data_IF_888479031305
#
_entry.id   IF_888479031305
#
_cell.length_a   1.000
_cell.length_b   1.000
_cell.length_c   1.000
_cell.angle_alpha   90.00
_cell.angle_beta   90.00
_cell.angle_gamma   90.00
#
_symmetry.space_group_name_H-M   'P 1'
#
loop_
_entity.id
_entity.type
_entity.pdbx_description
1 polymer ?
#
# COMPACT_ATOMS: atom_id res chain seq x y z
N UNK A 1 5.08 17.56 -14.84
CA UNK A 1 4.27 18.32 -14.73
C UNK A 1 4.76 18.82 -13.20
N UNK A 2 5.18 19.92 -12.97
CA UNK A 2 5.78 20.24 -11.23
C UNK A 2 4.72 21.54 -11.58
N UNK A 3 3.65 20.81 -10.83
CA UNK A 3 1.86 22.15 -11.08
C UNK A 3 2.34 23.11 -9.73
N UNK A 4 3.04 22.68 -8.66
CA UNK A 4 3.38 24.08 -8.02
C UNK A 4 4.42 24.59 -7.51
N UNK A 5 5.49 23.65 -8.27
CA UNK A 5 6.94 24.01 -8.16
C UNK A 5 7.51 24.03 -6.33
N UNK A 6 6.92 22.45 -6.14
CA UNK A 6 7.71 22.12 -4.89
C UNK A 6 7.66 20.82 -4.97
N UNK A 7 8.81 20.50 -4.03
CA UNK A 7 9.41 19.33 -3.41
C UNK A 7 8.95 19.06 -2.35
N UNK A 8 8.49 17.81 -1.51
CA UNK A 8 8.48 17.52 -0.08
C UNK A 8 9.83 17.04 0.44
N UNK A 9 10.13 17.55 1.71
CA UNK A 9 11.46 17.27 1.99
C UNK A 9 11.37 16.47 3.25
N UNK A 10 10.01 16.44 4.59
CA UNK A 10 9.43 15.77 5.52
C UNK A 10 7.75 15.94 5.34
N UNK A 11 7.35 14.59 5.60
CA UNK A 11 6.03 14.55 6.30
C UNK A 11 6.16 14.12 7.70
N UNK A 12 5.24 15.02 9.16
CA UNK A 12 5.81 14.31 10.16
C UNK A 12 4.28 14.30 11.06
N UNK A 13 4.23 13.92 12.11
CA UNK A 13 3.34 13.54 12.63
C UNK A 13 2.47 15.19 13.70
N UNK A 14 3.39 15.77 13.67
CA UNK A 14 3.02 16.72 14.86
C UNK A 14 3.60 18.10 13.91
N UNK A 15 2.94 19.30 14.16
CA UNK A 15 2.38 20.53 13.74
C UNK A 15 3.71 21.35 13.21
N UNK A 16 3.96 21.91 11.81
CA UNK A 16 2.91 21.62 10.71
C UNK A 16 3.67 19.95 10.55
N UNK A 17 2.35 19.35 9.56
CA UNK A 17 2.45 18.51 8.96
C UNK A 17 3.43 18.14 7.85
N UNK A 18 3.53 19.13 7.18
CA UNK A 18 4.69 18.97 6.28
C UNK A 18 5.74 20.06 6.25
N UNK A 19 7.01 19.92 5.43
CA UNK A 19 8.01 20.37 5.35
C UNK A 19 8.70 20.43 4.19
N UNK A 20 8.35 21.48 2.73
CA UNK A 20 8.67 21.16 1.77
C UNK A 20 9.30 22.60 1.12
N UNK A 21 10.18 22.76 0.08
CA UNK A 21 10.52 23.30 -0.45
C UNK A 21 10.05 23.68 -1.80
N UNK A 22 9.42 25.87 -1.81
CA UNK A 22 9.28 25.92 -3.41
C UNK A 22 9.88 26.56 -3.96
N UNK A 23 9.94 26.79 -5.13
CA UNK A 23 10.86 27.39 -5.97
C UNK A 23 10.04 28.84 -6.37
N UNK A 24 10.89 29.59 -6.15
CA UNK A 24 10.68 31.55 -6.25
C UNK A 24 11.37 32.04 -7.20
N UNK A 25 11.87 30.77 -8.28
CA UNK A 25 12.45 31.96 -9.41
C UNK A 25 13.92 32.38 -9.05
N UNK A 26 14.36 32.55 -7.82
CA UNK A 26 15.47 32.57 -7.08
C UNK A 26 16.31 31.60 -6.67
N UNK A 27 15.64 30.57 -6.46
CA UNK A 27 16.24 29.46 -5.70
C UNK A 27 15.20 28.59 -4.75
N UNK A 28 15.11 27.90 -3.86
CA UNK A 28 14.40 27.01 -3.16
C UNK A 28 14.02 27.48 -1.63
N UNK A 29 13.24 28.21 -1.03
CA UNK A 29 12.87 28.46 0.24
C UNK A 29 11.94 27.30 1.07
N UNK A 30 12.11 27.42 1.95
CA UNK A 30 11.81 26.36 2.84
C UNK A 30 9.65 26.91 2.94
N UNK A 31 9.38 25.74 3.16
CA UNK A 31 7.75 26.12 3.50
C UNK A 31 7.33 25.18 4.66
N UNK A 32 6.49 25.54 5.37
CA UNK A 32 5.77 25.09 6.37
C UNK A 32 3.87 24.49 5.57
N UNK A 33 3.77 24.00 5.82
CA UNK A 33 2.40 23.16 4.94
C UNK A 33 1.95 21.98 6.24
N UNK A 34 0.11 22.75 6.74
CA UNK A 34 -0.88 22.01 7.30
C UNK A 34 -1.78 21.32 6.62
N UNK A 35 -2.00 20.34 6.74
CA UNK A 35 -3.18 19.45 6.03
C UNK A 35 -4.08 19.48 6.99
N UNK A 36 -5.45 19.93 6.08
CA UNK A 36 -6.89 19.62 6.89
C UNK A 36 -7.64 19.17 6.64
N UNK A 37 -8.71 18.45 6.82
CA UNK A 37 -9.77 18.05 5.99
C UNK A 37 -11.42 19.67 5.63
N UNK A 38 -11.07 20.05 6.69
CA UNK A 38 -11.81 21.80 6.66
C UNK A 38 -10.90 22.90 7.48
N UNK A 39 -10.74 24.12 6.22
CA UNK A 39 -10.22 24.78 6.56
C UNK A 39 -9.99 25.93 8.40
N UNK A 40 -11.35 25.82 8.48
CA UNK A 40 -11.53 26.24 9.95
C UNK A 40 -10.73 25.24 10.92
N UNK A 41 -10.94 24.60 10.85
CA UNK A 41 -10.11 22.86 12.10
C UNK A 41 -8.62 23.60 12.17
N UNK A 42 -7.90 24.20 11.57
CA UNK A 42 -6.67 24.77 11.52
C UNK A 42 -6.30 26.03 13.09
N UNK A 43 -7.81 26.39 12.95
CA UNK A 43 -8.02 27.51 13.80
C UNK A 43 -8.43 27.05 15.30
N UNK A 44 -9.76 25.48 15.06
CA UNK A 44 -10.12 25.20 16.33
C UNK A 44 -8.73 23.96 17.25
N UNK A 45 -7.89 23.59 16.55
CA UNK A 45 -6.62 23.17 16.89
C UNK A 45 -5.86 23.97 17.19
N UNK A 46 -6.01 25.13 17.27
CA UNK A 46 -5.05 26.03 18.05
C UNK A 46 -3.60 26.05 17.34
N UNK A 47 -3.48 26.00 15.82
CA UNK A 47 -2.17 25.77 15.50
C UNK A 47 -1.77 27.20 14.62
N UNK A 48 -0.35 27.80 15.52
CA UNK A 48 0.48 28.61 15.62
C UNK A 48 0.24 29.35 14.12
N UNK A 49 0.04 30.63 13.44
CA UNK A 49 -0.32 30.92 12.47
C UNK A 49 1.08 31.02 11.70
N UNK A 50 2.03 31.65 12.56
CA UNK A 50 3.06 32.44 12.02
C UNK A 50 4.26 30.67 11.74
N UNK A 51 3.73 29.71 12.22
CA UNK A 51 4.75 28.92 11.76
C UNK A 51 4.31 27.85 10.54
N UNK A 52 3.13 28.67 10.18
CA UNK A 52 2.40 27.55 8.57
C UNK A 52 2.60 29.07 7.18
N UNK A 53 3.20 28.38 6.36
CA UNK A 53 2.75 29.25 5.42
C UNK A 53 1.84 28.84 3.90
N UNK A 54 1.61 27.46 4.17
CA UNK A 54 0.05 27.14 3.13
C UNK A 54 -0.01 25.85 4.05
N UNK A 55 -1.93 25.70 4.35
CA UNK A 55 -3.04 25.28 4.29
C UNK A 55 -3.33 24.55 3.15
N UNK A 56 -3.24 23.61 3.60
CA UNK A 56 -3.65 22.91 2.34
C UNK A 56 -4.75 22.04 2.68
N UNK A 57 -6.32 22.37 2.16
CA UNK A 57 -7.23 21.77 2.87
C UNK A 57 -8.22 20.78 1.62
N UNK A 58 -8.98 19.81 2.44
CA UNK A 58 -10.13 19.39 1.36
C UNK A 58 -11.32 20.29 0.82
N UNK A 59 -11.64 21.12 1.88
CA UNK A 59 -12.79 21.93 1.51
C UNK A 59 -12.76 23.14 2.66
N UNK A 60 -12.49 24.63 1.30
CA UNK A 60 -12.68 25.78 1.91
C UNK A 60 -13.75 26.05 2.97
N UNK A 61 -13.66 25.79 4.09
CA UNK A 61 -15.32 26.67 4.44
C UNK A 61 -14.89 28.01 5.76
N UNK A 62 -13.44 28.59 5.26
CA UNK A 62 -12.95 29.45 6.45
C UNK A 62 -12.51 30.89 5.13
N UNK A 63 -13.78 31.56 4.26
CA UNK A 63 -13.41 32.32 3.77
C UNK A 63 -13.23 33.41 4.41
N UNK A 64 -13.13 33.74 6.05
CA UNK A 64 -12.73 34.82 6.56
C UNK A 64 -11.28 34.55 7.83
N UNK A 65 -10.96 33.85 6.64
CA UNK A 65 -9.89 33.59 7.27
C UNK A 65 -8.79 35.16 7.61
N UNK A 66 -8.26 35.54 8.88
CA UNK A 66 -7.62 36.87 9.13
C UNK A 66 -6.36 36.73 8.35
N UNK A 67 -6.40 37.96 7.95
CA UNK A 67 -5.36 38.28 7.00
C UNK A 67 -3.79 38.84 7.29
N UNK A 68 -3.68 38.92 9.25
CA UNK A 68 -2.34 38.60 9.71
C UNK A 68 -2.22 37.38 9.79
N UNK A 69 -2.77 36.31 9.28
CA UNK A 69 -2.47 35.28 9.15
C UNK A 69 -1.30 34.49 8.08
N UNK A 70 -1.81 35.62 7.13
CA UNK A 70 -0.70 35.39 5.52
C UNK A 70 -0.30 33.86 5.31
N UNK A 71 -1.34 33.31 6.07
CA UNK A 71 -1.58 31.65 5.05
C UNK A 71 -2.37 31.63 3.62
N UNK A 72 -1.45 30.83 2.51
CA UNK A 72 -1.91 30.58 1.47
C UNK A 72 -2.60 29.49 1.78
N UNK A 73 -3.99 29.56 1.14
CA UNK A 73 -5.22 28.31 1.52
C UNK A 73 -5.25 27.68 0.32
N UNK A 74 -4.93 26.25 0.16
CA UNK A 74 -5.08 25.49 -1.34
C UNK A 74 -6.16 24.64 -0.97
N UNK A 75 -6.96 24.37 -1.72
CA UNK A 75 -8.83 23.83 -1.62
C UNK A 75 -8.52 22.95 -2.27
N UNK A 76 -8.88 21.37 -2.28
CA UNK A 76 -8.82 20.51 -3.41
C UNK A 76 -9.74 20.07 -4.18
N UNK A 77 -11.15 19.87 -3.01
CA UNK A 77 -12.69 19.44 -3.45
C UNK A 77 -12.86 20.17 -4.87
N UNK A 78 -12.32 21.49 -4.99
CA UNK A 78 -12.85 22.25 -6.29
C UNK A 78 -11.73 22.32 -7.39
N UNK A 79 -10.32 21.95 -7.13
CA UNK A 79 -9.09 21.57 -7.75
C UNK A 79 -9.17 20.18 -8.40
N UNK A 80 -9.45 19.08 -7.67
CA UNK A 80 -10.18 18.16 -8.38
C UNK A 80 -10.91 17.29 -9.56
N UNK A 81 -11.75 18.60 -9.24
CA UNK A 81 -12.61 18.59 -10.80
C UNK A 81 -11.92 18.61 -12.20
N UNK A 82 -11.01 19.68 -12.26
CA UNK A 82 -10.30 20.14 -12.94
C UNK A 82 -9.21 19.25 -13.50
N UNK A 83 -8.62 18.58 -12.95
CA UNK A 83 -7.62 17.53 -12.56
C UNK A 83 -8.01 16.70 -14.08
N UNK A 84 -7.78 15.97 -14.72
CA UNK A 84 -7.40 15.34 -15.85
C UNK A 84 -7.65 13.63 -14.62
N UNK A 85 -8.95 13.04 -14.60
CA UNK A 85 -9.47 11.47 -14.18
C UNK A 85 -8.04 11.01 -14.61
N UNK A 86 -7.28 10.21 -13.67
CA UNK A 86 -6.35 9.47 -14.05
C UNK A 86 -7.26 8.04 -14.50
N UNK A 87 -6.74 7.55 -16.16
CA UNK A 87 -7.33 6.16 -16.16
C UNK A 87 -7.21 5.46 -15.57
N UNK A 88 -8.18 4.87 -14.56
CA UNK A 88 -7.80 3.53 -13.41
C UNK A 88 -7.58 2.24 -14.79
N UNK A 89 -6.59 2.33 -15.30
CA UNK A 89 -5.96 0.69 -15.84
C UNK A 89 -6.61 -0.25 -15.16
N UNK A 90 -7.09 -1.41 -15.50
CA UNK A 90 -7.17 -2.69 -15.25
C UNK A 90 -6.03 -3.09 -14.73
N UNK A 91 -5.20 -3.62 -13.61
CA UNK A 91 -3.83 -4.04 -13.21
C UNK A 91 -3.82 -5.26 -14.05
N UNK A 92 -2.99 -5.22 -15.46
CA UNK A 92 -3.10 -6.75 -16.31
C UNK A 92 -2.18 -7.57 -15.14
N UNK A 93 -2.60 -8.86 -15.80
CA UNK A 93 -2.03 -10.12 -15.03
C UNK A 93 -0.30 -9.77 -15.41
N UNK A 94 0.10 -8.84 -15.03
CA UNK A 94 1.66 -8.47 -15.30
C UNK A 94 2.10 -8.35 -16.59
N UNK A 95 1.67 -7.14 -17.12
CA UNK A 95 2.02 -6.62 -18.75
C UNK A 95 3.34 -6.36 -18.31
N UNK A 96 4.21 -6.63 -19.32
CA UNK A 96 5.92 -6.36 -19.19
C UNK A 96 6.16 -5.02 -20.14
N UNK A 97 5.72 -3.82 -18.56
CA UNK A 97 6.29 -2.93 -19.01
C UNK A 97 7.71 -2.58 -18.80
N UNK A 98 8.70 -1.52 -19.18
CA UNK A 98 9.92 -1.58 -19.26
C UNK A 98 10.42 -1.82 -17.44
N UNK A 99 9.66 -0.76 -16.44
CA UNK A 99 9.54 -1.00 -15.56
C UNK A 99 9.58 -2.53 -14.43
N UNK A 100 7.97 -3.12 -14.99
CA UNK A 100 7.94 -4.47 -14.70
C UNK A 100 9.02 -5.62 -14.94
N UNK A 101 9.46 -5.34 -15.98
CA UNK A 101 10.61 -6.00 -16.36
C UNK A 101 12.49 -5.82 -15.77
N UNK A 102 12.16 -4.58 -15.46
CA UNK A 102 13.18 -4.50 -14.41
C UNK A 102 12.97 -5.02 -13.09
N UNK A 103 12.32 -4.49 -12.62
CA UNK A 103 11.72 -5.61 -11.04
C UNK A 103 11.88 -7.04 -10.88
N UNK A 104 11.47 -7.66 -12.48
CA UNK A 104 11.32 -8.90 -12.15
C UNK A 104 13.02 -9.40 -12.41
N UNK A 105 13.80 -8.55 -13.10
CA UNK A 105 15.38 -9.03 -12.77
C UNK A 105 16.14 -8.88 -11.56
N UNK A 106 15.40 -7.72 -10.51
CA UNK A 106 16.05 -7.24 -9.55
C UNK A 106 15.43 -8.61 -8.78
N UNK A 107 14.30 -8.88 -8.86
CA UNK A 107 13.76 -9.75 -7.83
C UNK A 107 14.42 -11.53 -8.25
N UNK A 108 14.90 -11.69 -9.01
CA UNK A 108 15.22 -12.92 -9.91
C UNK A 108 16.48 -13.21 -9.80
N UNK A 109 17.88 -11.77 -9.39
CA UNK A 109 18.52 -11.47 -9.48
C UNK A 109 19.52 -12.78 -8.44
N UNK A 110 18.99 -13.15 -7.45
CA UNK A 110 19.84 -14.29 -6.70
C UNK A 110 19.60 -15.79 -6.62
N UNK A 111 18.13 -15.66 -7.73
CA UNK A 111 17.98 -17.24 -7.93
C UNK A 111 18.66 -18.31 -8.61
N UNK A 112 18.94 -19.57 -8.41
CA UNK A 112 19.36 -20.31 -9.63
C UNK A 112 18.77 -20.73 -10.25
N UNK A 113 18.87 -21.41 -11.38
CA UNK A 113 18.17 -21.58 -11.96
C UNK A 113 17.11 -22.71 -12.28
N UNK A 114 17.06 -23.53 -11.33
CA UNK A 114 15.89 -23.98 -10.63
C UNK A 114 15.01 -23.66 -9.77
N UNK A 115 15.37 -22.56 -9.13
CA UNK A 115 14.49 -21.69 -7.97
C UNK A 115 13.69 -20.70 -9.02
N UNK A 116 14.35 -20.34 -9.90
CA UNK A 116 13.51 -19.60 -11.52
C UNK A 116 12.58 -20.03 -12.55
N UNK A 117 12.75 -21.26 -12.12
CA UNK A 117 11.92 -22.08 -13.11
C UNK A 117 10.76 -22.95 -12.04
N UNK A 118 10.92 -22.67 -10.64
CA UNK A 118 10.40 -22.86 -9.89
C UNK A 118 9.06 -21.55 -9.46
N UNK A 119 9.81 -20.77 -9.61
CA UNK A 119 8.81 -19.09 -9.52
C UNK A 119 8.08 -18.79 -10.65
N UNK A 120 8.11 -19.26 -11.87
CA UNK A 120 7.50 -19.18 -12.77
C UNK A 120 6.24 -20.42 -12.87
N UNK A 121 6.63 -21.45 -12.55
CA UNK A 121 5.84 -23.06 -12.05
C UNK A 121 4.45 -22.34 -10.66
N UNK A 122 4.83 -21.25 -9.91
CA UNK A 122 4.34 -20.91 -8.51
C UNK A 122 3.48 -19.35 -9.35
N UNK A 123 3.95 -19.06 -10.20
CA UNK A 123 3.52 -17.63 -10.71
C UNK A 123 2.25 -18.20 -11.90
N UNK A 124 2.29 -19.24 -12.63
CA UNK A 124 1.11 -19.82 -13.14
C UNK A 124 0.11 -20.34 -12.50
N UNK A 125 0.43 -21.17 -11.72
CA UNK A 125 -0.54 -21.28 -10.53
C UNK A 125 -1.53 -20.52 -9.90
N UNK A 126 -0.48 -19.09 -9.06
CA UNK A 126 -1.62 -18.21 -8.73
C UNK A 126 -2.14 -17.14 -9.53
N UNK A 127 -1.84 -17.24 -11.02
CA UNK A 127 -2.56 -16.20 -11.89
C UNK A 127 -3.50 -17.01 -12.15
N UNK A 128 -3.77 -18.14 -12.10
CA UNK A 128 -4.97 -18.57 -12.90
C UNK A 128 -5.97 -18.71 -11.71
N UNK A 129 -6.03 -19.13 -10.87
CA UNK A 129 -6.62 -19.24 -9.17
C UNK A 129 -7.83 -18.21 -9.80
N UNK A 130 -7.86 -17.42 -10.13
CA UNK A 130 -9.17 -16.28 -10.61
C UNK A 130 -8.69 -15.76 -11.82
N UNK A 131 -9.55 -14.87 -12.53
CA UNK A 131 -9.39 -14.17 -13.30
C UNK A 131 -9.10 -12.56 -12.69
N UNK A 132 -9.08 -12.16 -11.48
CA UNK A 132 -9.26 -11.29 -10.65
C UNK A 132 -7.80 -10.93 -10.09
N UNK A 133 -7.44 -12.20 -10.21
CA UNK A 133 -5.76 -12.36 -9.48
C UNK A 133 -5.10 -11.69 -10.35
N UNK A 134 -4.45 -10.91 -9.98
CA UNK A 134 -3.01 -10.62 -10.49
C UNK A 134 -1.90 -10.09 -9.92
N UNK A 135 -0.78 -10.05 -10.56
CA UNK A 135 0.69 -9.75 -9.78
C UNK A 135 1.21 -8.33 -9.79
N UNK A 136 2.19 -8.00 -8.96
CA UNK A 136 2.73 -6.69 -8.71
C UNK A 136 4.08 -6.97 -8.64
N UNK A 137 5.15 -6.64 -9.36
CA UNK A 137 6.54 -7.23 -9.10
C UNK A 137 6.86 -5.80 -8.26
N UNK A 138 8.15 -6.40 -7.31
CA UNK A 138 8.62 -5.87 -6.30
C UNK A 138 10.08 -6.27 -5.92
N UNK A 139 11.13 -5.87 -6.13
CA UNK A 139 12.67 -5.63 -5.72
C UNK A 139 12.90 -7.13 -5.05
N UNK A 140 11.95 -6.79 -3.46
CA UNK A 140 12.09 -7.98 -2.63
C UNK A 140 11.15 -9.25 -2.68
N UNK A 141 9.82 -8.27 -2.48
CA UNK A 141 8.83 -9.50 -2.55
C UNK A 141 7.79 -9.31 -4.26
N UNK A 142 7.38 -10.51 -4.69
CA UNK A 142 6.02 -10.05 -5.51
C UNK A 142 5.02 -10.52 -4.98
N UNK A 143 4.04 -9.86 -4.85
CA UNK A 143 2.89 -9.45 -4.76
C UNK A 143 1.56 -10.11 -5.39
N UNK A 144 0.43 -10.63 -4.57
CA UNK A 144 -0.48 -11.03 -5.59
C UNK A 144 -1.61 -10.72 -4.89
N UNK A 145 -2.76 -10.25 -5.80
CA UNK A 145 -4.00 -9.57 -5.10
C UNK A 145 -5.48 -10.22 -5.44
N UNK A 146 -6.46 -9.94 -4.65
CA UNK A 146 -7.83 -10.20 -4.92
C UNK A 146 -8.80 -8.84 -4.30
N UNK A 147 -9.20 -8.53 -5.80
CA UNK A 147 -8.72 -7.46 -6.30
C UNK A 147 -8.06 -6.59 -5.17
N UNK A 148 -8.83 -6.28 -4.12
CA UNK A 148 -8.46 -5.22 -3.69
C UNK A 148 -7.11 -5.16 -2.09
N UNK A 149 -6.96 -6.73 -2.05
CA UNK A 149 -5.96 -6.79 -0.98
C UNK A 149 -5.23 -8.25 -1.49
N UNK A 150 -3.42 -8.03 -0.64
CA UNK A 150 -2.91 -8.77 -1.32
C UNK A 150 -3.10 -10.40 -0.48
N UNK A 151 -3.10 -11.67 -0.59
CA UNK A 151 -3.24 -12.56 -0.18
C UNK A 151 -1.89 -13.47 -0.32
N UNK A 152 -1.22 -12.88 -0.68
CA UNK A 152 0.32 -13.48 -0.81
C UNK A 152 1.61 -12.91 -1.33
N UNK A 153 2.51 -13.41 -0.65
CA UNK A 153 3.99 -12.52 -1.32
C UNK A 153 4.67 -13.53 -1.45
N UNK A 154 5.79 -13.75 -2.83
CA UNK A 154 6.53 -14.43 -3.15
C UNK A 154 8.22 -13.42 -2.81
N UNK A 155 8.87 -14.36 -1.67
CA UNK A 155 10.48 -13.97 -1.83
C UNK A 155 11.35 -14.86 -2.41
N UNK A 156 12.00 -14.27 -3.22
CA UNK A 156 13.37 -15.23 -3.97
C UNK A 156 14.36 -15.46 -3.02
N UNK A 157 14.86 -16.65 -3.04
CA UNK A 157 16.33 -17.28 -2.15
C UNK A 157 17.03 -18.09 -3.59
N UNK A 158 18.32 -17.94 -2.80
CA UNK A 158 19.43 -19.18 -4.13
C UNK A 158 18.58 -20.59 -4.30
N UNK A 159 17.83 -21.17 -3.69
CA UNK A 159 17.29 -22.73 -3.82
C UNK A 159 15.78 -22.66 -3.58
N UNK A 160 14.74 -21.74 -3.81
CA UNK A 160 13.82 -21.63 -4.02
C UNK A 160 13.01 -20.43 -3.34
N UNK A 161 11.58 -20.52 -2.92
CA UNK A 161 11.34 -18.95 -2.33
C UNK A 161 10.21 -19.13 -0.73
N UNK A 162 10.47 -18.14 -0.35
CA UNK A 162 9.50 -18.01 1.14
C UNK A 162 8.26 -17.63 0.92
N UNK A 163 7.26 -18.43 1.39
CA UNK A 163 6.21 -17.52 0.62
C UNK A 163 5.54 -17.06 2.12
N UNK A 164 4.84 -16.12 1.87
CA UNK A 164 4.16 -15.12 2.94
C UNK A 164 2.48 -15.52 2.75
N UNK A 165 1.51 -15.27 3.42
CA UNK A 165 0.20 -16.23 2.93
C UNK A 165 -0.50 -15.56 3.88
N UNK A 166 -2.15 -14.75 3.82
CA UNK A 166 -2.83 -14.53 4.66
C UNK A 166 -3.30 -15.78 4.97
N UNK A 167 -3.43 -15.58 6.07
CA UNK A 167 -4.57 -17.22 6.68
C UNK A 167 -5.52 -16.64 7.87
N UNK A 168 -5.97 -15.36 8.18
CA UNK A 168 -6.38 -14.81 9.16
C UNK A 168 -6.80 -15.40 10.28
N UNK A 169 -5.50 -16.37 11.16
CA UNK A 169 -4.98 -16.64 12.02
C UNK A 169 -5.68 -18.36 11.70
N UNK A 170 -5.81 -18.73 10.94
CA UNK A 170 -6.25 -20.27 10.69
C UNK A 170 -5.12 -20.61 10.32
N UNK A 171 -5.42 -22.37 10.95
CA UNK A 171 -4.44 -23.36 10.84
C UNK A 171 -4.17 -24.19 9.67
N UNK A 172 -2.84 -23.70 8.85
CA UNK A 172 -3.00 -24.31 7.35
C UNK A 172 -1.30 -25.42 7.31
N UNK A 173 -2.10 -26.58 6.30
CA UNK A 173 -0.50 -27.58 6.15
C UNK A 173 0.59 -27.05 5.70
N UNK A 174 1.41 -27.31 6.67
CA UNK A 174 2.57 -26.68 6.27
C UNK A 174 3.21 -24.87 6.36
N UNK A 175 2.00 -24.78 7.19
CA UNK A 175 2.40 -23.11 7.51
C UNK A 175 2.27 -22.82 9.03
N UNK A 176 3.48 -22.24 8.90
CA UNK A 176 3.84 -21.06 10.46
C UNK A 176 3.36 -20.03 10.69
N UNK A 177 2.30 -19.82 11.47
CA UNK A 177 2.38 -18.06 11.86
C UNK A 177 3.51 -17.52 12.08
N UNK A 178 2.85 -16.17 11.48
CA UNK A 178 4.37 -15.06 11.43
C UNK A 178 3.58 -13.74 12.30
N UNK A 179 2.45 -13.80 12.13
CA UNK A 179 1.94 -12.67 12.56
C UNK A 179 0.46 -13.13 12.35
N UNK A 180 -0.78 -12.24 13.67
CA UNK A 180 -1.80 -12.60 13.78
C UNK A 180 -2.49 -13.45 12.80
N UNK A 181 -2.81 -12.21 11.43
CA UNK A 181 -3.21 -13.06 10.54
C UNK A 181 -2.70 -13.31 8.96
N UNK A 182 -1.24 -13.67 9.23
CA UNK A 182 -0.21 -13.99 8.39
C UNK A 182 0.87 -15.77 9.11
N UNK A 183 0.89 -16.40 7.70
CA UNK A 183 1.94 -17.21 7.85
C UNK A 183 3.06 -17.52 6.97
N UNK A 184 4.05 -18.31 6.85
CA UNK A 184 5.02 -18.63 6.11
C UNK A 184 5.26 -19.82 5.92
N UNK A 185 5.75 -20.03 4.69
CA UNK A 185 5.89 -21.80 4.15
C UNK A 185 7.29 -21.46 2.87
N UNK A 186 7.87 -22.38 2.78
CA UNK A 186 8.64 -22.65 2.17
C UNK A 186 8.60 -23.90 0.94
N UNK A 187 8.70 -22.99 -0.86
CA UNK A 187 8.72 -24.21 -1.96
C UNK A 187 10.29 -23.87 -2.07
N UNK A 188 11.03 -25.21 -1.93
CA UNK A 188 12.69 -25.61 -2.52
C UNK A 188 12.10 -26.68 -3.80
N UNK A 189 11.43 -27.51 -3.83
CA UNK A 189 11.18 -28.59 -4.83
C UNK A 189 9.56 -28.63 -5.60
N UNK A 190 9.84 -28.67 -7.06
CA UNK A 190 8.19 -29.05 -7.79
C UNK A 190 7.06 -29.60 -7.04
N UNK A 191 7.14 -31.13 -6.48
CA UNK A 191 6.78 -31.47 -5.80
C UNK A 191 6.11 -30.83 -4.60
N UNK A 192 6.55 -29.62 -3.93
CA UNK A 192 6.00 -28.28 -2.96
C UNK A 192 4.52 -27.48 -3.41
N UNK A 193 4.75 -27.72 -4.95
CA UNK A 193 3.77 -26.84 -5.31
C UNK A 193 2.31 -27.14 -5.55
N UNK A 194 2.20 -28.76 -5.28
CA UNK A 194 0.72 -28.97 -4.77
C UNK A 194 0.21 -28.50 -4.06
N UNK A 195 1.05 -28.51 -2.94
CA UNK A 195 0.35 -28.22 -1.38
C UNK A 195 0.37 -26.38 -1.41
N UNK A 196 0.92 -25.73 -2.31
CA UNK A 196 1.45 -24.49 -2.09
C UNK A 196 0.12 -23.78 -2.95
N UNK A 197 -0.58 -24.93 -4.29
CA UNK A 197 -2.06 -24.40 -4.51
C UNK A 197 -3.09 -24.08 -3.83
N UNK A 198 -3.22 -25.65 -2.95
CA UNK A 198 -4.23 -25.71 -1.94
C UNK A 198 -4.23 -24.88 -1.03
N UNK A 199 -2.70 -24.34 -0.18
CA UNK A 199 -2.83 -23.16 0.56
C UNK A 199 -3.19 -21.75 -0.68
N UNK A 200 -2.52 -21.30 -1.23
CA UNK A 200 -3.26 -20.54 -1.83
C UNK A 200 -4.59 -20.06 -2.68
N UNK A 201 -5.89 -21.33 -2.62
CA UNK A 201 -6.41 -21.32 -3.18
C UNK A 201 -7.62 -20.99 -1.38
N UNK A 202 -7.16 -21.48 -0.74
CA UNK A 202 -7.91 -21.01 0.94
C UNK A 202 -6.90 -19.58 1.27
N UNK A 203 -6.14 -19.52 1.24
CA UNK A 203 -5.75 -17.64 0.78
C UNK A 203 -6.63 -17.17 0.49
N UNK A 204 -6.93 -17.19 -0.94
CA UNK A 204 -7.75 -16.69 -1.72
C UNK A 204 -9.40 -16.40 -1.36
N UNK A 205 -9.76 -17.89 -0.53
CA UNK A 205 -11.20 -17.38 -0.12
C UNK A 205 -11.15 -16.53 1.63
N UNK A 206 -9.92 -16.71 2.60
CA UNK A 206 -10.15 -16.02 3.44
C UNK A 206 -10.16 -14.88 3.33
N UNK A 207 -8.98 -14.13 2.48
CA UNK A 207 -8.85 -12.42 2.07
C UNK A 207 -10.02 -12.11 1.86
N UNK A 208 -11.16 -12.60 0.79
CA UNK A 208 -12.72 -12.61 0.45
C UNK A 208 -13.45 -12.59 1.29
N UNK A 209 -13.42 -13.60 2.23
CA UNK A 209 -14.28 -13.13 3.46
C UNK A 209 -13.83 -12.17 4.27
N UNK A 210 -12.52 -12.00 4.75
CA UNK A 210 -12.58 -10.60 5.57
C UNK A 210 -12.80 -9.42 4.93
N UNK A 211 -13.10 -9.30 3.54
CA UNK A 211 -13.16 -8.19 2.88
C UNK A 211 -14.97 -8.30 2.64
N UNK A 212 -15.44 -9.12 2.57
CA UNK A 212 -17.01 -9.00 2.94
C UNK A 212 -17.38 -8.51 4.40
N UNK A 213 -16.72 -9.11 5.25
CA UNK A 213 -16.76 -8.62 6.80
C UNK A 213 -16.18 -7.41 7.00
N UNK A 214 -15.12 -6.57 6.17
CA UNK A 214 -14.58 -5.48 6.64
C UNK A 214 -13.78 -6.00 7.64
N UNK A 215 -13.19 -6.37 7.88
CA UNK A 215 -11.92 -7.18 8.54
C UNK A 215 -10.44 -6.35 8.23
N UNK A 216 -10.20 -5.80 9.08
CA UNK A 216 -8.84 -5.11 9.04
C UNK A 216 -7.95 -6.79 8.65
N UNK A 217 -6.88 -6.35 6.87
CA UNK A 217 -6.00 -7.49 6.82
C UNK A 217 -4.65 -6.84 6.63
N UNK A 218 -4.38 -5.67 7.34
CA UNK A 218 -3.24 -5.23 7.53
C UNK A 218 -1.84 -6.80 8.16
N UNK A 219 -0.79 -5.94 8.45
CA UNK A 219 0.42 -7.24 8.60
C UNK A 219 0.21 -6.87 10.15
N UNK A 220 -0.07 -5.55 11.05
CA UNK A 220 -0.35 -5.57 12.29
C UNK A 220 -1.67 -5.86 12.54
N UNK A 221 -2.18 -6.34 11.77
CA UNK A 221 -4.19 -6.45 12.22
C UNK A 221 -4.05 -7.68 13.20
N UNK A 222 -4.65 -7.44 14.61
CA UNK A 222 -5.22 -8.23 15.18
C UNK A 222 -6.54 -9.44 14.90
N UNK A 223 -6.44 -10.26 15.38
CA UNK A 223 -7.46 -11.35 15.35
C UNK A 223 -8.55 -10.48 16.17
N UNK A 224 -10.10 -10.08 15.62
CA UNK A 224 -11.15 -9.53 16.51
C UNK A 224 -10.90 -11.20 17.47
N UNK A 225 -10.92 -10.80 18.37
CA UNK A 225 -11.55 -11.71 19.56
C UNK A 225 -12.82 -11.83 19.42
N UNK A 226 -13.35 -12.72 19.36
CA UNK A 226 -14.99 -13.50 19.69
C UNK A 226 -15.19 -12.14 20.99
N UNK A 227 -15.96 -11.56 20.62
CA UNK A 227 -16.61 -10.62 22.15
C UNK A 227 -17.26 -11.97 22.77
N UNK A 228 -16.27 -12.09 23.74
CA UNK A 228 -17.15 -12.98 24.98
C UNK A 228 -17.95 -11.58 25.48
N UNK A 229 -19.55 -12.53 25.51
CA UNK A 229 -20.74 -12.27 26.06
C UNK A 229 -20.50 -13.02 27.47
N UNK A 230 -19.26 -12.15 28.36
CA UNK A 230 -19.44 -12.36 29.62
C UNK A 230 -19.26 -11.60 30.42
N UNK A 231 -19.85 -10.31 30.24
CA UNK A 231 -20.33 -9.57 31.18
C UNK A 231 -21.84 -9.34 31.42
N UNK A 232 -21.98 -10.21 33.11
CA UNK A 232 -22.64 -10.57 33.71
C UNK A 232 -22.71 -9.86 35.00
#
# INVERSE_FOLDING_TARGET
VEDLNMYIEEIKPGYPDCIARRFVGKGWEQIAIEFELNAKNFHQHKHEPKQCDILVCWENDWPDCPKEYQIEIIELKSLIKELPNREVRKPSKGERTKDEEEKERIFLKFANDKARDLFYKANDILLVLDERVWRNFGEKYTSYYSPERVFTYLRMQKTGMRVLIFNNGKKMEGVKNRQPKWGIFRISKEKDLDQAKKNWQKSLELIREALRNNENTGWYAKIEEEVDEDNN
#
